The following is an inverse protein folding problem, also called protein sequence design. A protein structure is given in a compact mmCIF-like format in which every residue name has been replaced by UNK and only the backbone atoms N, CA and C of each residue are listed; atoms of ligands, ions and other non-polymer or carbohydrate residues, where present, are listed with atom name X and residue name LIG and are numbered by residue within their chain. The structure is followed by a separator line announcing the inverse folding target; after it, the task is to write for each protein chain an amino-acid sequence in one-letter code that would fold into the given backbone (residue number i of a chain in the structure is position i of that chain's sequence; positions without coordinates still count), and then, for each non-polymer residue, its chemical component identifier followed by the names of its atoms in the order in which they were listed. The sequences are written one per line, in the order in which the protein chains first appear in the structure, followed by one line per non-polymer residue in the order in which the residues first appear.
data_IF_406102235277
#
_entry.id   IF_406102235277
#
_cell.length_a   1.000
_cell.length_b   1.000
_cell.length_c   1.000
_cell.angle_alpha   90.00
_cell.angle_beta   90.00
_cell.angle_gamma   90.00
#
_symmetry.space_group_name_H-M   'P 1'
#
loop_
_entity.id
_entity.type
_entity.pdbx_description
1 polymer ?
#
# COMPACT_ATOMS: atom_id res chain seq x y z
N UNK A 1 48.24 1.75 22.61
CA UNK A 1 46.79 2.46 21.97
C UNK A 1 45.56 2.43 22.95
N UNK A 2 45.39 3.79 23.59
CA UNK A 2 44.41 3.60 24.39
C UNK A 2 43.24 3.19 23.82
N UNK A 3 42.03 1.92 24.02
CA UNK A 3 40.65 1.78 23.44
C UNK A 3 39.65 3.01 24.58
N UNK A 4 38.92 3.93 23.05
CA UNK A 4 38.26 4.58 23.93
C UNK A 4 37.01 4.08 23.98
N UNK A 5 37.21 3.67 25.36
CA UNK A 5 35.41 3.13 26.13
C UNK A 5 34.59 4.19 25.87
N UNK A 6 33.78 3.48 24.96
CA UNK A 6 32.53 4.93 24.70
C UNK A 6 31.31 4.35 25.95
N UNK A 7 31.65 5.27 26.78
CA UNK A 7 30.46 5.39 28.13
C UNK A 7 29.36 5.40 27.18
N UNK A 8 28.26 4.82 27.46
CA UNK A 8 26.89 5.03 26.76
C UNK A 8 26.50 5.76 27.62
N UNK A 9 26.64 6.47 28.48
CA UNK A 9 26.22 6.48 30.10
C UNK A 9 25.73 8.44 30.52
N UNK A 10 26.24 9.30 28.69
CA UNK A 10 25.90 10.40 29.14
C UNK A 10 24.20 10.59 29.02
N UNK A 11 23.36 12.00 29.72
CA UNK A 11 22.29 12.44 29.75
C UNK A 11 21.53 12.63 28.26
N UNK A 12 22.13 12.69 26.94
CA UNK A 12 22.48 12.66 25.75
C UNK A 12 22.03 11.31 25.22
N UNK A 13 22.63 10.34 25.47
CA UNK A 13 22.52 9.12 25.02
C UNK A 13 20.87 8.22 25.66
N UNK A 14 20.70 8.67 26.98
CA UNK A 14 19.37 8.08 27.89
C UNK A 14 18.29 9.19 27.29
N UNK A 15 18.31 10.28 26.90
CA UNK A 15 17.36 10.93 26.28
C UNK A 15 17.13 10.17 24.52
N UNK A 16 18.36 9.62 23.92
CA UNK A 16 17.83 9.63 22.70
C UNK A 16 17.50 8.29 22.79
N UNK A 17 17.51 7.17 23.85
CA UNK A 17 17.36 5.83 23.67
C UNK A 17 15.74 5.90 24.36
N UNK A 18 15.69 6.85 25.05
CA UNK A 18 14.16 7.14 25.56
C UNK A 18 13.29 7.92 24.47
N UNK A 19 13.57 8.85 23.75
CA UNK A 19 12.81 8.80 22.32
C UNK A 19 12.68 7.82 21.72
N UNK A 20 13.52 7.06 20.83
CA UNK A 20 13.62 6.08 20.58
C UNK A 20 12.38 4.87 21.01
N UNK A 21 12.28 4.42 22.48
CA UNK A 21 11.42 4.00 23.10
C UNK A 21 9.82 4.32 22.72
N UNK A 22 9.90 6.14 23.07
CA UNK A 22 8.72 6.45 22.48
C UNK A 22 8.10 6.44 21.29
N UNK A 23 8.75 6.58 20.36
CA UNK A 23 8.09 6.68 19.02
C UNK A 23 8.03 5.22 18.40
N UNK A 24 9.07 4.31 18.74
CA UNK A 24 8.72 2.78 18.83
C UNK A 24 7.33 2.71 19.35
N UNK A 25 6.97 3.04 20.83
CA UNK A 25 5.61 2.99 20.84
C UNK A 25 4.11 4.05 20.45
N UNK A 26 4.66 4.86 19.81
CA UNK A 26 3.72 5.63 18.99
C UNK A 26 3.39 4.45 17.61
N UNK A 27 4.83 3.67 17.24
CA UNK A 27 4.22 2.78 15.88
C UNK A 27 3.39 1.80 16.06
N UNK A 28 3.55 1.04 17.21
CA UNK A 28 3.13 -0.11 17.95
C UNK A 28 1.51 0.68 18.47
N UNK A 29 1.03 1.92 18.60
CA UNK A 29 -0.28 2.58 18.73
C UNK A 29 -0.69 3.07 17.14
N UNK A 30 0.00 2.61 16.23
CA UNK A 30 -0.43 2.91 15.47
C UNK A 30 -0.53 4.48 15.22
N UNK A 31 0.05 5.56 15.22
CA UNK A 31 0.17 7.19 15.47
C UNK A 31 -0.22 7.26 14.04
N UNK A 32 -1.14 8.50 14.08
CA UNK A 32 -2.28 8.69 12.64
C UNK A 32 -0.76 9.40 12.10
N UNK A 33 0.07 10.07 12.58
CA UNK A 33 0.97 10.25 11.76
C UNK A 33 2.08 9.61 10.88
N UNK A 34 2.09 8.31 11.76
CA UNK A 34 3.29 7.39 10.90
C UNK A 34 2.39 6.86 10.02
N UNK A 35 0.75 6.61 10.46
CA UNK A 35 -0.16 5.30 9.55
C UNK A 35 -0.18 6.20 8.26
N UNK A 36 -0.26 7.48 8.42
CA UNK A 36 -0.56 8.52 7.10
C UNK A 36 0.26 8.45 6.20
N UNK A 37 1.54 8.58 6.85
CA UNK A 37 2.82 8.70 6.03
C UNK A 37 3.26 7.27 4.98
N UNK A 38 2.66 6.19 5.73
CA UNK A 38 2.78 4.83 5.09
C UNK A 38 1.44 4.97 4.29
N UNK A 39 0.43 5.27 4.67
CA UNK A 39 -0.91 5.23 3.56
C UNK A 39 -0.55 6.02 2.38
N UNK A 40 0.15 6.80 2.29
CA UNK A 40 0.71 7.70 1.15
C UNK A 40 1.07 6.83 0.10
N UNK A 41 2.38 6.18 0.46
CA UNK A 41 2.91 5.08 -0.24
C UNK A 41 2.19 4.13 -0.64
N UNK A 42 1.50 3.47 -0.10
CA UNK A 42 0.64 2.36 0.12
C UNK A 42 -0.57 2.55 -1.31
N UNK A 43 -1.09 3.74 -1.38
CA UNK A 43 -1.95 4.97 -2.01
C UNK A 43 -1.61 4.70 -3.59
N UNK A 44 -0.71 5.57 -3.41
CA UNK A 44 0.79 5.87 -4.98
C UNK A 44 0.70 4.51 -5.37
N UNK A 45 1.23 3.62 -4.97
CA UNK A 45 1.85 1.85 -5.05
C UNK A 45 0.73 1.56 -6.12
N UNK A 46 -0.71 1.22 -5.03
CA UNK A 46 -1.52 0.75 -5.39
C UNK A 46 -2.04 1.85 -6.83
N UNK A 47 -2.09 2.70 -6.70
CA UNK A 47 -2.80 3.97 -8.17
C UNK A 47 -1.90 3.54 -9.32
N UNK A 48 -0.67 3.64 -9.22
CA UNK A 48 0.13 3.69 -10.16
C UNK A 48 -0.08 2.24 -11.30
N UNK A 49 -0.17 0.80 -10.10
CA UNK A 49 -0.72 -0.14 -10.52
C UNK A 49 -2.09 -0.11 -11.73
N UNK A 50 -2.98 0.39 -11.39
CA UNK A 50 -3.96 0.59 -11.79
C UNK A 50 -3.43 1.28 -13.13
N UNK A 51 -3.45 2.15 -13.36
CA UNK A 51 -2.47 2.93 -14.79
C UNK A 51 -1.28 2.48 -15.37
N UNK A 52 -0.39 1.67 -14.94
CA UNK A 52 0.33 0.79 -15.47
C UNK A 52 -0.05 -0.67 -16.19
N UNK A 53 -1.48 -0.59 -15.56
CA UNK A 53 -1.72 -2.42 -15.80
C UNK A 53 -1.06 -3.47 -15.68
N UNK A 54 -0.84 -3.46 -14.23
CA UNK A 54 0.57 -4.56 -14.07
C UNK A 54 0.13 -5.13 -12.80
N UNK A 55 0.25 -6.56 -12.64
CA UNK A 55 0.08 -7.24 -11.61
C UNK A 55 1.93 -7.63 -10.64
N UNK A 56 1.96 -8.14 -9.94
CA UNK A 56 3.29 -8.64 -9.19
C UNK A 56 3.82 -8.77 -10.29
N UNK A 57 3.72 -9.70 -11.15
CA UNK A 57 4.27 -10.31 -12.28
C UNK A 57 4.65 -9.84 -13.39
N UNK A 58 4.51 -8.37 -13.76
CA UNK A 58 4.04 -7.53 -14.71
C UNK A 58 3.03 -7.19 -15.31
N UNK A 59 3.16 -6.57 -16.42
CA UNK A 59 1.35 -6.61 -17.06
C UNK A 59 0.45 -7.28 -17.47
N UNK A 60 -0.42 -6.87 -17.01
CA UNK A 60 -1.72 -7.83 -16.90
C UNK A 60 -1.83 -8.09 -18.78
N UNK A 61 -2.48 -9.76 -18.53
CA UNK A 61 -2.52 -9.95 -20.00
C UNK A 61 -4.02 -9.22 -20.36
N UNK A 62 -3.92 -8.98 -21.55
CA UNK A 62 -4.78 -8.21 -22.52
C UNK A 62 -6.48 -8.65 -22.77
N UNK A 63 -7.22 -8.15 -22.69
CA UNK A 63 -8.49 -8.82 -22.88
C UNK A 63 -9.11 -9.29 -24.28
N UNK A 64 -9.42 -10.18 -24.08
CA UNK A 64 -9.60 -11.00 -25.79
C UNK A 64 -10.35 -10.15 -26.69
N UNK A 65 -10.06 -10.82 -28.10
CA UNK A 65 -10.14 -9.70 -28.93
C UNK A 65 -12.41 -9.48 -29.03
N UNK A 66 -13.12 -10.61 -28.31
CA UNK A 66 -14.13 -10.68 -28.27
C UNK A 66 -14.85 -9.68 -27.38
N UNK A 67 -13.88 -9.82 -26.17
CA UNK A 67 -14.41 -9.22 -25.33
C UNK A 67 -13.97 -7.12 -25.18
N UNK A 68 -13.03 -7.19 -26.14
CA UNK A 68 -12.86 -6.07 -26.63
C UNK A 68 -13.80 -5.10 -27.59
N UNK A 69 -13.93 -6.01 -28.43
CA UNK A 69 -15.54 -5.73 -29.36
C UNK A 69 -16.72 -5.59 -28.69
N UNK A 70 -17.22 -6.51 -27.34
CA UNK A 70 -17.95 -5.82 -26.50
C UNK A 70 -17.82 -4.79 -25.75
N UNK A 71 -16.67 -4.76 -25.30
CA UNK A 71 -16.63 -3.18 -24.74
C UNK A 71 -16.52 -2.20 -25.20
N UNK A 72 -16.26 -2.11 -27.00
CA UNK A 72 -16.31 -1.09 -27.74
C UNK A 72 -17.87 -1.07 -28.64
N UNK A 73 -18.71 -1.78 -28.63
CA UNK A 73 -20.09 -1.83 -28.85
C UNK A 73 -20.92 -1.19 -27.47
N UNK A 74 -20.25 -1.17 -26.47
CA UNK A 74 -20.81 -0.41 -25.42
C UNK A 74 -20.21 1.05 -25.16
N UNK A 75 -19.44 1.47 -25.98
CA UNK A 75 -18.62 2.89 -25.89
C UNK A 75 -17.96 2.96 -24.97
N UNK A 76 -16.92 1.71 -24.57
CA UNK A 76 -15.61 1.94 -23.34
C UNK A 76 -14.45 1.10 -24.04
N UNK A 77 -14.40 1.21 -24.87
CA UNK A 77 -13.32 0.55 -25.84
C UNK A 77 -11.50 1.30 -25.29
N UNK A 78 -11.87 2.16 -24.84
CA UNK A 78 -10.86 2.97 -23.68
C UNK A 78 -10.12 2.68 -22.29
N UNK A 79 -11.33 1.90 -22.00
CA UNK A 79 -11.27 1.55 -20.76
C UNK A 79 -10.03 0.18 -20.28
N UNK A 80 -9.28 1.12 -19.40
CA UNK A 80 -8.37 0.13 -18.71
C UNK A 80 -8.86 -1.35 -18.04
N UNK A 81 -7.98 -2.07 -18.38
CA UNK A 81 -8.26 -3.20 -17.40
C UNK A 81 -8.45 -2.95 -16.21
N UNK A 82 -9.49 -3.99 -15.45
CA UNK A 82 -9.91 -3.76 -14.03
C UNK A 82 -10.94 -2.03 -13.54
N UNK A 83 -10.64 -1.46 -14.87
CA UNK A 83 -11.65 -0.01 -14.45
C UNK A 83 -12.88 0.67 -15.59
N UNK A 84 -14.14 -0.41 -15.14
CA UNK A 84 -15.29 -0.26 -16.03
C UNK A 84 -15.76 0.85 -16.30
N UNK A 85 -15.82 1.71 -14.92
CA UNK A 85 -16.02 2.88 -14.54
C UNK A 85 -15.68 3.58 -14.14
N UNK A 86 -14.17 3.06 -13.47
CA UNK A 86 -13.21 3.25 -12.82
C UNK A 86 -13.32 3.90 -10.93
N UNK A 87 -14.65 3.04 -10.31
CA UNK A 87 -14.97 2.64 -9.40
C UNK A 87 -14.10 1.85 -8.18
N UNK A 88 -13.55 1.14 -8.84
CA UNK A 88 -12.40 0.19 -8.09
C UNK A 88 -11.06 1.01 -7.42
N UNK A 89 -10.84 1.82 -8.45
CA UNK A 89 -9.52 2.89 -8.53
C UNK A 89 -10.17 3.90 -7.70
N UNK A 90 -11.22 4.59 -7.87
CA UNK A 90 -12.23 5.91 -7.26
C UNK A 90 -11.90 5.49 -5.40
N UNK A 91 -12.68 4.34 -5.08
CA UNK A 91 -12.82 3.71 -4.22
C UNK A 91 -11.67 3.44 -3.37
N UNK A 92 -10.35 3.20 -3.48
CA UNK A 92 -9.03 3.34 -2.93
C UNK A 92 -8.70 4.79 -2.33
N UNK A 93 -8.60 4.77 -1.25
CA UNK A 93 -7.94 6.28 -0.89
C UNK A 93 -6.87 6.23 0.76
N UNK A 94 -6.10 7.02 0.83
CA UNK A 94 -5.23 6.43 1.79
C UNK A 94 -5.79 6.55 3.58
N UNK A 95 -7.13 7.04 3.63
CA UNK A 95 -7.71 6.91 4.59
C UNK A 95 -8.36 5.29 4.94
N UNK A 96 -8.07 5.01 3.37
CA UNK A 96 -8.85 3.44 3.79
C UNK A 96 -7.84 1.91 4.66
N UNK A 97 -7.52 2.31 5.74
CA UNK A 97 -6.86 1.46 7.09
C UNK A 97 -7.51 1.46 8.09
N UNK A 98 -7.65 0.65 8.68
CA UNK A 98 -7.98 0.09 10.21
C UNK A 98 -7.23 -1.18 10.67
N UNK A 99 -6.53 -0.55 12.23
CA UNK A 99 -5.66 -1.19 13.41
C UNK A 99 -6.32 -2.80 13.16
N UNK A 100 -5.69 -3.59 13.29
CA UNK A 100 -5.60 -5.36 13.31
C UNK A 100 -4.79 -5.51 14.49
N UNK A 101 -5.19 -6.68 15.13
CA UNK A 101 -4.19 -6.73 16.11
C UNK A 101 -2.86 -7.20 15.87
N UNK A 102 -2.25 -7.39 14.70
CA UNK A 102 -1.33 -7.51 14.09
C UNK A 102 -0.89 -6.80 13.06
N UNK A 103 -1.57 -5.09 13.30
CA UNK A 103 -0.58 -4.87 12.01
C UNK A 103 -1.80 -3.69 11.79
N UNK A 104 -1.35 -3.06 10.70
CA UNK A 104 -2.69 -2.32 9.85
C UNK A 104 -2.96 -2.87 8.54
N UNK A 105 -4.29 -2.95 8.26
CA UNK A 105 -4.82 -3.54 6.93
C UNK A 105 -5.63 -2.55 6.31
N UNK A 106 -4.68 -2.12 4.90
CA UNK A 106 -5.06 -1.57 4.34
C UNK A 106 -6.37 -2.16 3.37
N UNK A 107 -7.47 -1.41 2.97
CA UNK A 107 -8.76 -2.00 2.20
C UNK A 107 -9.18 -1.21 0.88
N UNK A 108 -9.58 -1.70 0.26
CA UNK A 108 -10.48 -1.28 -0.83
C UNK A 108 -12.25 -1.55 -0.32
N UNK A 109 -12.89 -0.39 -0.22
CA UNK A 109 -14.63 -0.56 0.18
C UNK A 109 -15.27 -1.05 -1.18
N UNK A 110 -14.58 -1.06 -2.39
CA UNK A 110 -15.64 -1.99 -3.42
C UNK A 110 -15.20 -3.24 -3.21
N UNK A 111 -14.25 -3.69 -2.24
CA UNK A 111 -14.43 -5.51 -1.90
C UNK A 111 -16.16 -5.62 -1.05
N UNK A 112 -16.89 -6.56 -1.07
CA UNK A 112 -17.65 -6.73 -0.57
C UNK A 112 -17.42 -7.68 -0.14
N UNK A 113 -17.96 -8.55 1.05
CA UNK A 113 -18.17 -9.81 2.06
C UNK A 113 -17.74 -11.12 0.63
N UNK A 114 -18.57 -10.88 -0.77
CA UNK A 114 -18.32 -11.77 -1.62
C UNK A 114 -17.12 -11.60 -2.49
N UNK A 115 -15.69 -10.63 -1.91
CA UNK A 115 -14.81 -10.33 -2.97
C UNK A 115 -15.43 -8.70 -3.78
N UNK A 116 -15.01 -8.42 -4.86
CA UNK A 116 -14.84 -7.20 -5.47
C UNK A 116 -16.60 -7.24 -6.48
N UNK A 117 -17.41 -6.39 -6.66
CA UNK A 117 -18.84 -6.68 -7.30
C UNK A 117 -17.94 -6.62 -8.79
N UNK A 118 -17.36 -5.71 -9.22
CA UNK A 118 -16.19 -6.18 -10.20
C UNK A 118 -14.81 -6.82 -10.48
N UNK A 119 -14.47 -7.27 -9.13
CA UNK A 119 -13.00 -7.76 -9.28
C UNK A 119 -13.23 -8.80 -8.59
N UNK A 120 -14.08 -9.58 -8.14
CA UNK A 120 -14.31 -10.92 -8.07
C UNK A 120 -13.62 -11.73 -8.72
N UNK A 121 -14.28 -11.93 -10.11
CA UNK A 121 -13.74 -12.69 -10.85
C UNK A 121 -11.88 -12.43 -11.33
N UNK A 122 -12.36 -11.02 -11.23
CA UNK A 122 -10.35 -11.09 -11.81
C UNK A 122 -9.41 -11.34 -10.35
N UNK A 123 -9.68 -11.21 -9.02
CA UNK A 123 -8.83 -11.61 -8.39
C UNK A 123 -9.10 -13.20 -7.93
N UNK A 124 -10.52 -13.45 -8.31
CA UNK A 124 -10.09 -15.08 -8.26
C UNK A 124 -9.88 -15.69 -9.30
N UNK A 125 -10.29 -15.26 -10.80
CA UNK A 125 -10.39 -15.82 -11.37
C UNK A 125 -11.18 -16.53 -12.96
N UNK A 126 -11.45 -16.94 -13.40
CA UNK A 126 -12.14 -18.37 -14.00
C UNK A 126 -11.65 -18.41 -15.37
N UNK A 127 -12.74 -19.50 -15.89
CA UNK A 127 -12.09 -20.29 -17.17
C UNK A 127 -12.16 -19.10 -17.87
N UNK A 128 -12.91 -17.99 -18.15
CA UNK A 128 -12.54 -17.03 -19.29
C UNK A 128 -12.21 -15.53 -18.96
N UNK A 129 -11.50 -15.76 -17.91
CA UNK A 129 -11.44 -14.22 -17.08
C UNK A 129 -9.63 -14.61 -16.38
N UNK A 130 -8.72 -14.30 -16.36
CA UNK A 130 -7.66 -14.40 -15.94
C UNK A 130 -7.35 -13.88 -14.59
N UNK A 131 -7.07 -14.32 -13.47
CA UNK A 131 -6.75 -14.01 -12.30
C UNK A 131 -6.23 -13.06 -12.81
N UNK A 132 -5.83 -11.74 -11.64
CA UNK A 132 -5.00 -10.99 -11.89
C UNK A 132 -4.58 -10.02 -10.28
N UNK A 133 -3.47 -9.70 -9.84
CA UNK A 133 -3.31 -9.09 -9.04
C UNK A 133 -3.11 -7.59 -8.89
N UNK A 134 -3.57 -6.83 -8.07
CA UNK A 134 -4.17 -5.46 -7.98
C UNK A 134 -4.18 -4.80 -6.51
N UNK A 135 -3.75 -5.24 -5.84
CA UNK A 135 -4.16 -5.06 -4.23
C UNK A 135 -2.56 -5.24 -3.79
N UNK A 136 -1.35 -5.71 -4.75
CA UNK A 136 0.15 -5.65 -3.59
C UNK A 136 0.71 -4.54 -3.63
N UNK A 137 2.00 -4.72 -3.03
CA UNK A 137 2.77 -3.52 -2.92
C UNK A 137 4.31 -4.10 -3.63
N UNK A 138 4.73 -2.94 -5.02
CA UNK A 138 6.42 -3.12 -4.90
C UNK A 138 7.19 -3.60 -4.08
N UNK A 139 8.40 -3.83 -4.54
CA UNK A 139 9.69 -4.08 -3.19
C UNK A 139 10.07 -2.43 -3.08
N UNK A 140 9.81 -1.82 -3.79
CA UNK A 140 10.31 0.04 -3.82
C UNK A 140 9.58 0.47 -2.85
N UNK A 141 7.72 0.30 -2.97
CA UNK A 141 7.22 0.64 -2.13
C UNK A 141 7.33 -0.01 -0.54
N UNK A 142 7.56 -1.37 -0.19
CA UNK A 142 8.47 -1.55 1.07
C UNK A 142 9.68 -1.26 1.38
N UNK A 143 10.29 -0.88 0.69
CA UNK A 143 11.81 0.17 1.21
C UNK A 143 11.41 1.03 1.31
N UNK A 144 10.26 2.34 0.66
CA UNK A 144 9.80 3.19 0.96
C UNK A 144 9.14 3.00 2.85
N UNK A 145 8.52 1.70 3.02
CA UNK A 145 8.12 1.85 4.19
C UNK A 145 9.01 1.64 5.46
N UNK A 146 9.98 0.95 5.21
CA UNK A 146 11.02 0.42 5.87
C UNK A 146 11.72 2.15 6.04
N UNK A 147 12.51 2.77 5.46
CA UNK A 147 12.80 4.00 5.39
C UNK A 147 12.15 4.68 6.23
N UNK A 148 10.93 5.01 6.02
CA UNK A 148 9.88 6.05 6.63
C UNK A 148 9.86 5.62 8.59
N UNK A 149 9.59 4.34 8.29
CA UNK A 149 9.61 3.30 9.64
C UNK A 149 10.90 3.66 10.44
N UNK A 150 11.82 3.48 10.05
CA UNK A 150 13.26 4.09 10.51
C UNK A 150 13.31 5.12 10.87
N UNK A 151 13.30 6.16 9.99
CA UNK A 151 13.20 7.40 9.81
C UNK A 151 12.21 8.25 11.44
N UNK A 152 11.16 7.33 11.07
CA UNK A 152 9.97 7.46 12.43
C UNK A 152 10.60 7.10 13.95
N UNK A 153 11.27 6.44 14.18
CA UNK A 153 11.73 5.70 15.09
C UNK A 153 13.23 6.35 15.83
N UNK A 154 13.97 6.96 14.76
CA UNK A 154 14.72 7.92 15.48
C UNK A 154 14.54 9.14 15.76
N UNK A 155 13.64 10.12 14.54
CA UNK A 155 13.17 11.53 14.71
C UNK A 155 11.93 12.05 15.38
N UNK A 156 11.33 10.97 15.41
CA UNK A 156 9.81 10.85 15.71
C UNK A 156 8.56 11.69 14.65
N UNK A 157 8.07 12.27 14.83
CA UNK A 157 6.91 13.34 14.53
C UNK A 157 7.82 14.61 13.76
N UNK A 158 8.32 14.65 12.20
CA UNK A 158 8.73 15.30 12.37
C UNK A 158 7.98 17.27 12.74
N UNK A 159 8.73 18.18 13.56
CA UNK A 159 8.22 19.11 13.65
C UNK A 159 7.94 19.88 12.72
N UNK A 160 6.69 20.56 12.15
CA UNK A 160 6.70 21.42 11.61
C UNK A 160 7.78 22.79 11.73
#
# INVERSE_FOLDING_TARGET
MAEATIEFDSAAVRAFFERIQKNLKDIEQRDKVFVTSISAIVYRDVISHFEEQKGSKGKWKAWSRVYQERMRRIGRENNKILQFDGSLRQAFRPTNWRSKRDGIEWFNPAKTKSGFPYALAHDEGGPKLPKRDFMWLSNDAFERIAEITASYMISGRSKK
#
